data_IF_655813710106
#
_entry.id   IF_655813710106
#
_cell.length_a   1.000
_cell.length_b   1.000
_cell.length_c   1.000
_cell.angle_alpha   90.00
_cell.angle_beta   90.00
_cell.angle_gamma   90.00
#
_symmetry.space_group_name_H-M   'P 1'
#
loop_
_entity.id
_entity.type
_entity.pdbx_description
1 polymer ?
#
# COMPACT_ATOMS: atom_id res chain seq x y z
N UNK A 1 12.15 10.74 -16.69
CA UNK A 1 11.55 9.57 -17.07
C UNK A 1 10.49 9.79 -16.57
N UNK A 2 9.08 9.11 -16.93
CA UNK A 2 7.92 8.97 -16.57
C UNK A 2 7.55 7.78 -15.66
N UNK A 3 7.22 7.50 -14.06
CA UNK A 3 7.18 6.71 -12.89
C UNK A 3 5.68 6.44 -12.65
N UNK A 4 5.26 5.35 -13.21
CA UNK A 4 4.37 4.47 -12.06
C UNK A 4 4.44 4.49 -11.05
N UNK A 5 3.94 4.64 -10.00
CA UNK A 5 4.38 4.54 -8.60
C UNK A 5 2.99 3.58 -8.02
N UNK A 6 3.32 2.85 -7.51
CA UNK A 6 2.13 1.54 -6.80
C UNK A 6 2.05 2.08 -5.61
N UNK A 7 1.01 2.68 -5.12
CA UNK A 7 0.76 3.21 -3.89
C UNK A 7 -0.56 2.23 -2.56
N UNK A 8 -0.21 2.59 -1.80
CA UNK A 8 -1.27 1.41 -0.49
C UNK A 8 -1.70 2.26 0.26
N UNK A 9 -1.22 3.56 0.65
CA UNK A 9 -1.91 4.30 1.49
C UNK A 9 -1.46 5.85 1.13
N UNK A 10 -1.71 7.23 1.76
CA UNK A 10 -1.57 8.62 1.43
C UNK A 10 0.24 8.54 2.53
N UNK A 11 0.50 8.05 3.65
CA UNK A 11 1.18 8.66 4.49
C UNK A 11 2.32 7.67 3.45
N UNK A 12 2.31 6.59 3.08
CA UNK A 12 3.68 6.13 2.02
C UNK A 12 4.16 6.94 1.42
N UNK A 13 2.97 7.22 0.21
CA UNK A 13 3.18 7.82 -0.93
C UNK A 13 4.20 9.34 -0.59
N UNK A 14 3.65 10.06 0.61
CA UNK A 14 4.66 10.84 1.09
C UNK A 14 6.10 10.46 0.98
N UNK A 15 6.58 9.68 1.52
CA UNK A 15 7.74 9.12 2.18
C UNK A 15 8.44 9.14 0.31
N UNK A 16 7.77 9.26 -0.27
CA UNK A 16 8.42 8.61 -1.52
C UNK A 16 8.05 9.96 -3.16
N UNK A 17 7.04 10.53 -2.99
CA UNK A 17 6.87 11.54 -3.49
C UNK A 17 8.36 12.91 -3.94
N UNK A 18 8.87 13.20 -3.01
CA UNK A 18 9.65 14.33 -3.51
C UNK A 18 11.35 13.63 -3.98
N UNK A 19 11.74 12.40 -3.74
CA UNK A 19 12.50 12.07 -4.37
C UNK A 19 12.37 11.63 -5.94
N UNK A 20 11.18 11.14 -6.23
CA UNK A 20 10.82 10.69 -7.26
C UNK A 20 10.07 11.87 -8.43
N UNK A 21 10.12 13.00 -7.52
CA UNK A 21 10.10 14.03 -8.23
C UNK A 21 11.14 14.24 -9.12
N UNK A 22 12.45 14.55 -8.53
CA UNK A 22 13.47 14.73 -9.02
C UNK A 22 13.94 13.84 -9.88
N UNK A 23 13.32 12.47 -10.61
CA UNK A 23 13.36 11.40 -11.28
C UNK A 23 12.61 11.81 -11.95
N UNK A 24 11.72 12.48 -12.54
CA UNK A 24 10.73 12.90 -13.40
C UNK A 24 9.33 12.76 -13.07
N UNK A 25 8.59 12.70 -14.24
CA UNK A 25 7.04 12.80 -13.97
C UNK A 25 6.65 11.93 -12.91
N UNK A 26 5.77 12.00 -12.24
CA UNK A 26 4.75 11.07 -11.23
C UNK A 26 3.32 10.47 -10.94
N UNK A 27 3.18 9.52 -11.32
CA UNK A 27 1.84 9.13 -11.42
C UNK A 27 1.31 7.88 -10.43
N UNK A 28 0.49 8.46 -9.57
CA UNK A 28 -0.03 7.51 -8.52
C UNK A 28 -0.78 6.40 -8.82
N UNK A 29 -0.30 5.01 -8.55
CA UNK A 29 -1.90 3.68 -8.70
C UNK A 29 -1.69 3.23 -7.68
N UNK A 30 -2.79 3.62 -7.60
CA UNK A 30 -3.55 2.70 -6.18
C UNK A 30 -4.22 1.44 -7.22
N UNK A 31 -3.50 -0.10 -6.48
CA UNK A 31 -3.85 -1.45 -6.81
C UNK A 31 -4.19 -2.58 -5.84
N UNK A 32 -5.01 -2.49 -4.59
CA UNK A 32 -4.41 -2.88 -3.37
C UNK A 32 -5.42 -4.42 -3.21
N UNK A 33 -5.38 -5.29 -4.07
CA UNK A 33 -6.40 -6.39 -3.55
C UNK A 33 -5.98 -7.39 -2.27
N UNK A 34 -5.48 -6.66 -1.51
CA UNK A 34 -4.96 -7.40 -0.16
C UNK A 34 -5.64 -6.15 1.11
N UNK A 35 -5.94 -5.25 0.73
CA UNK A 35 -6.51 -4.40 1.22
C UNK A 35 -8.08 -5.06 2.01
N UNK A 36 -7.73 -5.31 3.55
CA UNK A 36 -9.32 -5.62 3.69
C UNK A 36 -9.12 -4.91 5.53
N UNK A 37 -10.48 -4.96 5.89
CA UNK A 37 -11.55 -5.17 5.53
C UNK A 37 -12.18 -4.07 4.54
N UNK A 38 -13.30 -3.63 3.91
CA UNK A 38 -13.98 -3.01 2.60
C UNK A 38 -13.99 -1.46 3.49
N UNK A 39 -14.02 -1.54 4.30
CA UNK A 39 -13.73 0.00 4.88
C UNK A 39 -12.60 0.32 5.29
N UNK A 40 -11.63 -0.67 5.23
CA UNK A 40 -9.57 -0.12 5.85
C UNK A 40 -9.77 0.37 4.06
N UNK A 41 -10.27 -0.51 2.99
CA UNK A 41 -10.02 0.03 1.44
C UNK A 41 -9.93 1.36 1.07
N UNK A 42 -11.53 1.46 1.17
CA UNK A 42 -12.07 2.82 1.01
C UNK A 42 -11.31 3.66 1.79
N UNK A 43 -10.82 3.48 3.19
CA UNK A 43 -10.20 4.38 3.57
C UNK A 43 -9.10 4.98 3.58
N UNK A 44 -8.08 3.98 2.74
CA UNK A 44 -6.78 4.55 2.26
C UNK A 44 -7.16 4.74 0.90
N UNK A 45 -8.13 4.16 0.06
CA UNK A 45 -8.13 4.96 -1.55
C UNK A 45 -8.22 6.38 -1.12
N UNK A 46 -9.40 7.15 -0.35
CA UNK A 46 -10.00 8.44 -0.17
C UNK A 46 -8.81 9.30 0.18
N UNK A 47 -8.09 8.48 1.17
CA UNK A 47 -7.07 9.14 1.66
C UNK A 47 -5.46 9.31 0.86
N UNK A 48 -5.44 8.22 -0.57
CA UNK A 48 -4.36 8.33 -1.65
C UNK A 48 -5.01 9.70 -2.17
N UNK A 49 -6.92 9.74 -3.06
CA UNK A 49 -7.26 10.61 -3.21
C UNK A 49 -7.62 11.98 -2.92
N UNK A 50 -7.26 12.04 -1.87
CA UNK A 50 -7.20 13.41 -0.93
C UNK A 50 -5.81 13.77 -1.22
N UNK A 51 -4.83 12.98 -1.22
CA UNK A 51 -3.39 13.19 -1.39
C UNK A 51 -2.97 13.95 -2.60
N UNK A 52 -3.34 13.26 -3.37
CA UNK A 52 -3.56 13.33 -4.95
C UNK A 52 -3.86 15.00 -5.18
N UNK A 53 -4.95 15.00 -5.04
CA UNK A 53 -5.40 16.32 -5.46
C UNK A 53 -4.59 17.40 -4.55
N UNK A 54 -4.17 17.23 -3.12
CA UNK A 54 -3.45 18.42 -3.25
C UNK A 54 -2.10 18.58 -3.72
N UNK A 55 -1.52 17.33 -3.98
CA UNK A 55 -0.34 17.49 -4.14
C UNK A 55 -0.60 17.38 -5.79
N UNK A 56 -1.29 17.75 -6.72
CA UNK A 56 -1.57 18.20 -8.15
C UNK A 56 -1.53 16.63 -9.00
N UNK A 57 -1.28 16.00 -8.07
CA UNK A 57 -0.77 14.08 -9.12
C UNK A 57 -1.81 13.81 -9.56
N UNK A 58 -1.61 13.43 -11.04
CA UNK A 58 -2.49 12.09 -11.74
C UNK A 58 -2.38 10.85 -10.48
N UNK A 59 -3.79 10.53 -10.03
CA UNK A 59 -3.64 9.05 -9.79
C UNK A 59 -4.87 7.87 -10.81
N UNK A 60 -3.90 7.36 -10.61
CA UNK A 60 -5.03 5.96 -11.37
C UNK A 60 -5.27 5.15 -10.20
N UNK A 61 -6.77 4.47 -10.51
CA UNK A 61 -7.22 3.90 -9.24
C UNK A 61 -8.08 2.70 -9.81
N UNK A 62 -7.72 1.74 -9.04
CA UNK A 62 -8.47 0.47 -9.28
C UNK A 62 -9.25 0.43 -7.89
N UNK A 63 -10.47 0.60 -8.16
CA UNK A 63 -11.48 0.68 -6.93
C UNK A 63 -11.88 -0.71 -6.31
N UNK A 64 -12.25 -1.63 -7.39
CA UNK A 64 -12.57 -2.83 -6.99
C UNK A 64 -11.89 -3.53 -4.97
N UNK A 65 -12.77 -4.25 -4.80
CA UNK A 65 -12.31 -4.78 -3.77
C UNK A 65 -11.90 -6.52 -3.61
N UNK A 66 -10.61 -6.56 -3.82
CA UNK A 66 -10.38 -8.00 -4.56
C UNK A 66 -10.17 -8.77 -3.23
N UNK A 67 -11.02 -9.13 -2.67
CA UNK A 67 -11.05 -9.97 -1.25
C UNK A 67 -11.03 -11.43 -1.87
N UNK A 68 -11.62 -11.86 -2.59
CA UNK A 68 -11.67 -13.02 -2.93
C UNK A 68 -10.37 -13.61 -3.95
N UNK A 69 -10.20 -12.58 -5.42
CA UNK A 69 -8.80 -12.66 -5.39
C UNK A 69 -8.03 -13.01 -4.60
N UNK A 70 -7.72 -11.80 -3.32
CA UNK A 70 -6.75 -12.27 -2.63
C UNK A 70 -6.29 -13.53 -1.97
N UNK A 71 -7.29 -13.95 -1.46
CA UNK A 71 -7.76 -15.21 -0.61
C UNK A 71 -7.43 -16.39 -1.46
N UNK A 72 -7.57 -16.42 -2.74
CA UNK A 72 -7.78 -17.19 -3.85
C UNK A 72 -6.06 -17.66 -3.74
N UNK A 73 -5.32 -16.22 -3.71
CA UNK A 73 -3.99 -16.63 -4.33
C UNK A 73 -3.10 -17.03 -3.08
N UNK A 74 -3.64 -16.47 -1.57
CA UNK A 74 -2.55 -16.39 -0.29
C UNK A 74 -3.27 -17.32 0.77
N UNK A 75 -4.46 -17.62 0.81
CA UNK A 75 -4.98 -18.30 1.78
C UNK A 75 -4.07 -19.83 2.50
N UNK A 76 -3.29 -20.62 1.21
CA UNK A 76 -3.36 -22.21 1.36
C UNK A 76 -1.99 -21.13 2.14
N UNK A 77 -1.22 -20.69 1.69
CA UNK A 77 0.23 -20.05 2.56
C UNK A 77 0.09 -18.81 3.99
N UNK A 78 1.21 -19.77 4.86
CA UNK A 78 1.80 -18.96 5.71
C UNK A 78 2.96 -17.89 5.31
N UNK A 79 3.79 -16.75 5.95
CA UNK A 79 5.04 -16.14 6.00
C UNK A 79 5.88 -17.08 5.34
N UNK A 80 6.47 -17.09 4.77
CA UNK A 80 6.55 -15.67 3.91
C UNK A 80 6.18 -15.87 2.42
N UNK A 81 5.52 -17.12 2.23
CA UNK A 81 4.69 -17.34 1.04
C UNK A 81 3.51 -16.39 0.50
N UNK A 82 2.75 -16.55 1.50
CA UNK A 82 1.74 -15.03 1.30
C UNK A 82 2.20 -14.09 0.94
N UNK A 83 3.24 -13.64 1.33
CA UNK A 83 3.74 -11.88 1.40
C UNK A 83 4.18 -11.94 0.04
N UNK A 84 4.98 -13.22 -0.45
CA UNK A 84 5.69 -12.62 -1.82
C UNK A 84 4.45 -13.06 -2.85
N UNK A 85 3.36 -13.61 -2.97
CA UNK A 85 2.38 -13.56 -3.58
C UNK A 85 1.82 -12.40 -3.67
N UNK A 86 1.12 -11.81 -2.29
CA UNK A 86 0.63 -10.40 -2.37
C UNK A 86 1.53 -9.28 -3.27
N UNK A 87 3.18 -9.13 -3.11
CA UNK A 87 3.68 -8.46 -3.68
C UNK A 87 3.78 -8.82 -4.76
N UNK A 88 3.95 -10.00 -5.36
CA UNK A 88 3.97 -10.51 -7.16
C UNK A 88 2.51 -9.61 -7.37
N UNK A 89 1.52 -9.91 -7.22
CA UNK A 89 0.03 -9.45 -7.46
C UNK A 89 0.18 -8.08 -7.92
N UNK A 90 0.45 -7.93 -7.07
CA UNK A 90 0.59 -5.95 -6.64
C UNK A 90 1.47 -4.70 -8.00
N UNK A 91 2.38 -5.82 -7.86
CA UNK A 91 3.46 -5.14 -8.90
C UNK A 91 3.63 -6.14 -10.27
N UNK A 92 3.05 -6.70 -10.32
CA UNK A 92 3.25 -7.17 -11.72
C UNK A 92 1.78 -6.64 -12.47
N UNK A 93 0.79 -6.32 -11.82
CA UNK A 93 -0.44 -5.30 -12.36
C UNK A 93 -0.20 -4.06 -12.56
N UNK A 94 0.99 -3.70 -11.59
CA UNK A 94 1.89 -2.34 -11.81
C UNK A 94 2.52 -2.54 -12.91
N UNK A 95 3.26 -3.38 -13.25
CA UNK A 95 3.84 -3.13 -14.54
C UNK A 95 3.01 -3.55 -15.75
N UNK A 96 2.04 -3.94 -15.80
CA UNK A 96 0.83 -4.89 -17.03
C UNK A 96 0.24 -2.57 -17.42
N UNK A 97 0.03 -2.00 -16.44
CA UNK A 97 -0.82 -0.60 -16.24
C UNK A 97 0.35 0.18 -17.09
N UNK A 98 1.34 0.34 -16.77
CA UNK A 98 2.40 0.79 -16.65
C UNK A 98 3.14 0.97 -18.31
N UNK A 99 3.12 -0.26 -19.07
CA UNK A 99 2.73 -0.69 -20.16
C UNK A 99 2.54 -0.05 -21.19
N UNK A 100 0.96 -0.53 -20.95
CA UNK A 100 0.01 0.03 -21.49
C UNK A 100 -0.84 1.47 -21.63
N UNK A 101 0.13 2.05 -20.85
CA UNK A 101 0.33 3.81 -20.41
C UNK A 101 1.28 4.52 -21.06
N UNK A 102 2.10 3.66 -21.76
CA UNK A 102 3.78 4.28 -21.95
C UNK A 102 4.78 4.81 -20.85
N UNK A 103 4.45 3.66 -19.82
CA UNK A 103 5.42 4.67 -18.54
C UNK A 103 6.70 3.91 -19.49
N UNK A 104 7.89 4.59 -18.33
CA UNK A 104 9.36 3.88 -18.68
C UNK A 104 9.71 3.16 -17.58
N UNK A 105 9.58 3.48 -16.55
CA UNK A 105 9.65 2.64 -15.15
C UNK A 105 8.43 2.46 -14.46
N UNK A 106 8.28 1.76 -13.36
CA UNK A 106 7.36 1.69 -11.95
C UNK A 106 8.43 1.24 -10.89
N UNK A 107 7.51 1.88 -9.61
CA UNK A 107 8.26 1.64 -8.61
C UNK A 107 7.00 1.55 -7.30
N UNK A 108 7.50 1.46 -5.89
CA UNK A 108 6.05 1.29 -4.78
C UNK A 108 6.72 1.71 -3.54
N UNK A 109 5.37 1.94 -3.17
CA UNK A 109 5.71 2.54 -1.35
C UNK A 109 5.97 1.49 -0.46
N UNK A 110 5.98 0.05 -0.77
CA UNK A 110 6.16 -0.49 -0.21
C UNK A 110 8.13 -0.65 0.47
N UNK A 111 8.48 0.14 -0.73
CA UNK A 111 9.57 0.69 0.20
C UNK A 111 9.93 1.57 1.01
N UNK A 112 9.06 2.43 1.40
CA UNK A 112 9.05 2.47 2.22
C UNK A 112 9.09 2.30 3.78
N UNK A 113 8.27 0.83 4.00
CA UNK A 113 7.63 -0.17 5.28
C UNK A 113 9.05 -0.20 5.77
N UNK A 114 9.44 -0.45 7.46
CA UNK A 114 10.24 -1.00 7.43
C UNK A 114 9.54 -2.75 7.85
N UNK A 115 8.75 -3.14 7.73
CA UNK A 115 7.90 -4.59 7.81
C UNK A 115 7.96 -5.14 6.39
N UNK A 116 8.49 -4.58 5.39
CA UNK A 116 8.27 -5.59 4.32
C UNK A 116 9.81 -5.52 4.14
N UNK A 117 9.85 -7.25 3.41
CA UNK A 117 11.49 -7.50 2.99
C UNK A 117 11.90 -6.50 1.57
N UNK A 118 12.85 -6.12 1.51
CA UNK A 118 13.28 -5.50 0.72
C UNK A 118 14.06 -5.70 -0.72
N UNK A 119 14.67 -7.02 -0.13
CA UNK A 119 15.14 -7.92 -0.97
C UNK A 119 14.18 -8.64 -2.10
N UNK A 120 13.55 -9.14 -1.36
CA UNK A 120 12.20 -10.04 -2.27
C UNK A 120 11.60 -8.99 -2.62
N UNK A 121 11.12 -7.40 -2.26
CA UNK A 121 10.03 -6.34 -2.82
C UNK A 121 11.24 -6.52 -4.28
N UNK A 122 12.72 -5.98 -3.56
CA UNK A 122 13.07 -5.55 -5.12
C UNK A 122 13.60 -6.69 -6.00
N UNK A 123 13.43 -7.45 -5.97
CA UNK A 123 13.55 -8.66 -6.93
C UNK A 123 12.37 -8.61 -7.58
N UNK A 124 11.00 -8.93 -7.22
CA UNK A 124 10.26 -8.92 -7.53
C UNK A 124 9.46 -7.95 -8.23
N UNK A 125 9.76 -6.90 -7.99
CA UNK A 125 9.84 -5.48 -8.71
C UNK A 125 10.83 -5.23 -10.17
N UNK A 126 11.75 -5.89 -10.34
CA UNK A 126 13.16 -5.83 -11.54
C UNK A 126 11.71 -7.24 -11.78
N UNK A 127 11.64 -8.02 -11.71
CA UNK A 127 10.94 -9.62 -12.65
C UNK A 127 9.60 -9.19 -13.35
N UNK A 128 8.80 -8.20 -12.52
CA UNK A 128 8.00 -7.36 -13.39
C UNK A 128 7.94 -6.51 -14.06
N UNK A 129 8.97 -5.65 -13.93
CA UNK A 129 8.99 -4.22 -14.58
C UNK A 129 9.78 -5.27 -15.67
N UNK A 130 10.84 -5.68 -15.64
CA UNK A 130 11.74 -6.57 -16.90
C UNK A 130 10.90 -7.59 -17.87
N UNK A 131 9.65 -7.86 -17.59
CA UNK A 131 8.69 -9.01 -18.24
C UNK A 131 7.92 -7.99 -19.01
N UNK A 132 7.51 -6.41 -18.70
CA UNK A 132 7.17 -5.46 -19.56
C UNK A 132 8.03 -4.56 -20.74
N UNK A 133 9.30 -4.85 -20.44
CA UNK A 133 10.67 -4.16 -20.62
C UNK A 133 10.34 -2.56 -20.31
N UNK A 134 10.09 -2.18 -18.96
CA UNK A 134 9.91 -1.62 -17.94
C UNK A 134 11.74 -1.61 -16.78
N UNK A 135 12.21 -0.30 -16.37
CA UNK A 135 12.87 -0.27 -15.23
C UNK A 135 12.21 -0.46 -13.93
N UNK A 136 12.58 -1.30 -13.45
CA UNK A 136 12.30 -0.83 -11.77
C UNK A 136 12.79 0.19 -10.88
N UNK A 137 12.59 1.55 -11.11
CA UNK A 137 13.38 2.57 -10.50
C UNK A 137 13.15 1.86 -8.28
N UNK A 138 14.67 1.27 -7.80
CA UNK A 138 14.73 1.58 -6.51
C UNK A 138 15.21 2.02 -5.79
N UNK A 139 14.71 2.35 -4.81
CA UNK A 139 15.39 3.27 -3.79
C UNK A 139 14.70 3.00 -1.87
N UNK A 140 15.99 3.21 -1.64
CA UNK A 140 15.55 3.15 -0.13
C UNK A 140 14.81 4.03 0.62
N UNK A 141 13.33 4.10 0.38
CA UNK A 141 12.61 5.25 1.23
C UNK A 141 12.39 4.94 2.75
N UNK A 142 13.19 4.21 3.36
CA UNK A 142 12.73 3.83 4.97
C UNK A 142 13.08 5.27 5.36
N UNK A 143 14.30 5.53 5.34
CA UNK A 143 15.26 6.93 6.56
C UNK A 143 13.84 8.28 6.31
N UNK A 144 12.84 8.06 5.60
CA UNK A 144 11.79 9.06 5.28
C UNK A 144 10.52 8.94 5.66
N UNK A 145 10.68 7.33 6.18
CA UNK A 145 8.99 6.88 6.28
C UNK A 145 8.46 7.91 7.75
N UNK A 146 9.30 8.23 8.91
CA UNK A 146 9.28 8.82 9.78
C UNK A 146 8.25 10.19 9.61
N UNK A 147 9.37 11.02 9.15
CA UNK A 147 8.88 12.14 8.37
C UNK A 147 7.46 12.61 8.02
N UNK A 148 7.21 11.30 6.84
CA UNK A 148 5.80 11.09 6.02
C UNK A 148 5.02 10.62 6.49
N UNK A 149 5.17 10.14 7.66
CA UNK A 149 4.43 10.00 9.12
C UNK A 149 3.85 11.18 9.99
N UNK A 150 4.66 11.56 10.06
CA UNK A 150 4.47 13.34 10.84
C UNK A 150 4.05 14.12 10.59
N UNK A 151 3.90 14.27 8.64
CA UNK A 151 3.25 14.91 7.92
C UNK A 151 2.07 14.57 7.77
N UNK A 152 1.20 13.27 7.21
CA UNK A 152 0.24 12.56 7.00
C UNK A 152 -0.68 13.21 8.24
N UNK A 153 0.32 12.98 9.62
CA UNK A 153 -0.16 13.19 10.90
C UNK A 153 -1.08 14.98 10.54
N UNK A 154 0.14 15.48 10.34
CA UNK A 154 -0.02 17.26 10.19
C UNK A 154 -1.33 17.37 8.85
N UNK A 155 -1.08 16.81 8.07
CA UNK A 155 -2.21 16.94 7.20
C UNK A 155 -3.82 16.58 7.71
N UNK A 156 -3.92 15.73 8.64
CA UNK A 156 -4.99 15.42 8.79
C UNK A 156 -5.21 13.85 7.85
N UNK A 157 -4.51 13.52 7.31
CA UNK A 157 -4.53 12.12 6.75
C UNK A 157 -4.67 10.97 7.12
N UNK A 158 -5.45 9.94 6.97
CA UNK A 158 -6.00 8.69 7.05
C UNK A 158 -4.92 7.66 7.61
N UNK A 159 -3.92 7.11 8.27
CA UNK A 159 -3.14 6.51 8.64
C UNK A 159 -3.36 5.26 9.17
N UNK A 160 -3.05 3.79 8.13
CA UNK A 160 -3.41 2.79 8.78
C UNK A 160 -2.36 2.01 9.99
N UNK A 161 -3.04 1.17 10.40
CA UNK A 161 -2.16 0.71 11.54
C UNK A 161 -1.41 -1.04 11.33
N UNK A 162 -2.39 -1.53 10.39
CA UNK A 162 -1.45 -2.20 9.68
C UNK A 162 -1.00 -2.68 8.28
N UNK A 163 -0.60 -3.56 7.97
CA UNK A 163 -0.07 -4.33 6.45
C UNK A 163 -0.80 -3.58 5.71
N UNK A 164 -2.38 -4.48 5.61
CA UNK A 164 -3.55 -4.53 4.73
C UNK A 164 -4.43 -5.42 4.93
N UNK A 165 -3.30 -6.64 4.54
CA UNK A 165 -4.18 -8.09 4.70
C UNK A 165 -5.05 -8.29 6.23
N UNK A 166 -5.93 -9.04 5.42
CA UNK A 166 -6.85 -9.89 6.98
C UNK A 166 -6.04 -10.48 7.55
N UNK A 167 -5.06 -11.24 7.42
CA UNK A 167 -4.25 -11.49 8.29
C UNK A 167 -3.05 -11.02 9.19
N UNK A 168 -2.87 -9.76 8.75
CA UNK A 168 -2.10 -8.82 9.39
C UNK A 168 -2.77 -7.86 10.31
N UNK A 169 -4.00 -8.14 9.94
CA UNK A 169 -4.94 -7.11 10.59
C UNK A 169 -4.73 -8.47 12.06
N UNK A 170 -5.40 -9.84 11.75
CA UNK A 170 -5.54 -10.73 12.97
C UNK A 170 -3.62 -10.53 13.57
N UNK A 171 -2.35 -10.69 12.82
CA UNK A 171 -1.46 -11.02 13.62
C UNK A 171 -1.18 -9.77 14.55
N UNK A 172 -2.24 -8.34 14.45
CA UNK A 172 -1.78 -7.50 14.72
C UNK A 172 -2.64 -6.79 16.00
N UNK A 173 -3.67 -7.47 16.02
CA UNK A 173 -4.94 -6.66 17.27
C UNK A 173 -5.26 -8.10 17.91
N UNK A 174 -4.92 -9.27 17.37
CA UNK A 174 -5.39 -10.92 18.09
C UNK A 174 -4.67 -10.43 19.50
N UNK A 175 -3.45 -10.29 19.82
CA UNK A 175 -3.07 -10.30 21.31
C UNK A 175 -3.33 -8.75 22.04
N UNK A 176 -4.39 -8.65 21.26
CA UNK A 176 -5.00 -7.01 21.78
C UNK A 176 -6.58 -7.42 22.79
N UNK A 177 -6.83 -7.32 24.08
CA UNK A 177 -7.43 -7.59 24.63
C UNK A 177 -8.92 -6.01 24.19
N UNK A 178 -9.56 -6.52 23.34
CA UNK A 178 -10.16 -4.65 22.64
C UNK A 178 -11.51 -5.57 23.04
N UNK A 179 -11.96 -4.84 24.53
CA UNK A 179 -13.37 -4.97 24.95
C UNK A 179 -14.17 -4.07 23.77
N UNK A 180 -14.45 -4.43 22.57
CA UNK A 180 -15.50 -4.06 21.96
C UNK A 180 -17.58 -3.69 22.49
N UNK A 181 -17.49 -4.40 23.40
CA UNK A 181 -18.93 -3.90 24.06
C UNK A 181 -18.83 -3.91 25.51
N UNK A 182 -18.33 -2.68 26.54
CA UNK A 182 -18.41 -3.17 27.70
C UNK A 182 -20.57 -2.53 28.19
N UNK A 183 -21.22 -3.35 28.61
CA UNK A 183 -22.45 -3.62 28.75
C UNK A 183 -22.45 -2.64 29.95
N UNK A 184 -23.21 -1.40 29.99
CA UNK A 184 -23.09 -0.53 31.13
C UNK A 184 -23.97 -1.79 32.01
N UNK A 185 -23.85 -1.97 32.95
CA UNK A 185 -23.89 -2.52 33.82
C UNK A 185 -24.94 -1.62 34.30
N UNK A 186 -26.54 -2.07 34.52
CA UNK A 186 -27.37 -1.90 34.91
C UNK A 186 -27.16 -1.13 36.39
N UNK A 187 -27.11 -0.36 37.28
CA UNK A 187 -27.53 0.10 38.27
C UNK A 187 -28.88 -0.52 38.77
N UNK A 188 -29.23 -1.26 39.36
CA UNK A 188 -29.96 -1.76 40.12
C UNK A 188 -30.20 -0.80 41.20
N UNK A 189 -31.50 0.43 41.07
CA UNK A 189 -31.97 0.85 42.20
C UNK A 189 -33.22 0.34 42.98
N UNK A 190 -32.24 -0.43 44.33
CA UNK A 190 -33.38 -0.51 44.84
C UNK A 190 -33.41 0.01 46.24
#
# INVERSE_FOLDING_TARGET
MAVLVHVCCAACALAVLEPLRRVGRVVLFFHNPNIHPLIEFRRRLTAVQVLAERERLELVADDRYGLKEFLTRTAPWGRPARCLACWRMRLTETARVAAERGFEAITTTLLSSTHQDHSCVRRIGQEAAAEKGLQFHYEDFRPLAAKAHEEAKRRNLYRQQYCGCIFSEEERFAPTRVHLFRGGASQGET
#
